data_IF_010721695383
#
_entry.id   IF_010721695383
#
_cell.length_a   1.000
_cell.length_b   1.000
_cell.length_c   1.000
_cell.angle_alpha   90.00
_cell.angle_beta   90.00
_cell.angle_gamma   90.00
#
_symmetry.space_group_name_H-M   'P 1'
#
loop_
_entity.id
_entity.type
_entity.pdbx_description
1 polymer ?
#
# COMPACT_ATOMS: atom_id res chain seq x y z
N UNK A 1 16.02 -0.31 4.05
CA UNK A 1 17.00 0.82 4.53
C UNK A 1 15.67 1.50 5.58
N UNK A 2 15.33 2.42 4.40
CA UNK A 2 14.32 3.69 5.10
C UNK A 2 12.78 3.66 5.73
N UNK A 3 12.48 2.07 5.34
CA UNK A 3 11.60 1.59 5.89
C UNK A 3 11.66 1.98 7.62
N UNK A 4 12.52 0.64 8.14
CA UNK A 4 12.75 1.06 9.57
C UNK A 4 12.73 2.18 10.30
N UNK A 5 13.30 3.26 9.60
CA UNK A 5 13.37 4.78 10.27
C UNK A 5 12.06 4.96 10.09
N UNK A 6 11.31 5.38 9.16
CA UNK A 6 10.07 5.76 8.85
C UNK A 6 8.87 5.02 9.98
N UNK A 7 9.07 3.99 10.41
CA UNK A 7 8.26 2.76 10.85
C UNK A 7 7.99 3.63 12.37
N UNK A 8 9.18 3.71 13.01
CA UNK A 8 9.76 3.91 14.19
C UNK A 8 9.99 5.56 14.72
N UNK A 9 9.40 6.75 13.68
CA UNK A 9 9.34 7.96 13.52
C UNK A 9 8.01 8.52 13.71
N UNK A 10 7.60 9.50 14.87
CA UNK A 10 6.43 10.05 14.80
C UNK A 10 5.75 10.81 13.17
N UNK A 11 6.40 11.05 13.02
CA UNK A 11 6.06 11.82 11.30
C UNK A 11 6.13 10.89 10.14
N UNK A 12 7.48 9.92 9.99
CA UNK A 12 7.70 8.84 9.06
C UNK A 12 6.42 8.38 8.34
N UNK A 13 5.45 8.23 8.37
CA UNK A 13 4.33 7.94 7.31
C UNK A 13 4.04 8.60 6.44
N UNK A 14 3.68 10.25 6.95
CA UNK A 14 3.46 11.07 5.66
C UNK A 14 4.96 11.20 5.25
N UNK A 15 6.42 10.73 5.33
CA UNK A 15 7.06 10.89 4.71
C UNK A 15 8.02 9.68 4.00
N UNK A 16 6.73 8.51 4.18
CA UNK A 16 6.87 7.42 3.21
C UNK A 16 6.02 7.92 2.25
N UNK A 17 4.88 8.04 2.55
CA UNK A 17 3.67 8.66 1.07
C UNK A 17 4.46 9.86 0.36
N UNK A 18 5.11 10.70 1.12
CA UNK A 18 6.04 11.69 0.07
C UNK A 18 6.90 11.23 -0.24
N UNK A 19 7.76 10.50 -0.15
CA UNK A 19 9.29 9.79 -0.55
C UNK A 19 8.91 8.66 -1.55
N UNK A 20 7.68 7.85 -1.34
CA UNK A 20 7.86 6.72 -1.90
C UNK A 20 6.58 6.63 -3.24
N UNK A 21 5.48 7.64 -2.68
CA UNK A 21 4.31 7.59 -4.20
C UNK A 21 4.43 8.55 -4.57
N UNK A 22 5.28 9.73 -4.28
CA UNK A 22 5.05 11.51 -5.02
C UNK A 22 6.54 11.47 -5.60
N UNK A 23 7.41 10.52 -5.25
CA UNK A 23 8.90 10.66 -6.20
C UNK A 23 9.18 10.05 -6.99
N UNK A 24 8.56 10.18 -8.71
CA UNK A 24 8.94 9.34 -9.62
C UNK A 24 10.05 7.96 -9.75
N UNK A 25 11.12 8.89 -9.23
CA UNK A 25 12.30 7.77 -9.35
C UNK A 25 12.30 6.21 -8.28
N UNK A 26 11.24 6.79 -7.19
CA UNK A 26 11.20 5.69 -6.01
C UNK A 26 10.02 5.08 -6.40
N UNK A 27 9.07 5.45 -6.78
CA UNK A 27 7.95 4.68 -7.95
C UNK A 27 8.44 3.89 -8.90
N UNK A 28 9.31 4.26 -9.79
CA UNK A 28 9.68 3.44 -10.80
C UNK A 28 10.64 1.87 -10.24
N UNK A 29 11.36 2.54 -9.32
CA UNK A 29 12.39 1.27 -8.68
C UNK A 29 11.23 0.51 -8.20
N UNK A 30 10.40 0.73 -7.21
CA UNK A 30 9.21 -0.19 -6.75
C UNK A 30 8.06 -0.66 -7.82
N UNK A 31 8.15 -0.40 -8.48
CA UNK A 31 7.46 -1.15 -9.85
C UNK A 31 8.01 -1.75 -11.10
N UNK A 32 9.53 -1.65 -10.90
CA UNK A 32 10.44 -2.70 -11.64
C UNK A 32 10.94 -4.05 -10.70
N UNK A 33 11.70 -3.16 -9.77
CA UNK A 33 12.49 -4.12 -9.23
C UNK A 33 12.28 -4.67 -7.79
N UNK A 34 11.05 -3.80 -6.58
CA UNK A 34 10.79 -4.09 -5.87
C UNK A 34 9.45 -4.01 -5.25
N UNK A 35 8.61 -4.72 -6.00
CA UNK A 35 7.24 -4.53 -5.69
C UNK A 35 6.16 -4.98 -4.57
N UNK A 36 7.33 -5.62 -4.02
CA UNK A 36 7.11 -6.10 -2.08
C UNK A 36 6.95 -4.84 -1.27
N UNK A 37 7.66 -3.88 -1.88
CA UNK A 37 7.40 -2.53 -0.78
C UNK A 37 5.76 -2.10 -0.88
N UNK A 38 4.95 -2.22 -1.72
CA UNK A 38 3.71 -1.79 -1.80
C UNK A 38 2.91 -2.56 -0.53
N UNK A 39 2.75 -3.40 -0.17
CA UNK A 39 2.17 -4.02 1.14
C UNK A 39 2.33 -2.83 2.00
N UNK A 40 3.92 -2.55 2.25
CA UNK A 40 4.38 -1.10 3.00
C UNK A 40 3.77 0.19 3.26
N UNK A 41 4.20 0.55 2.12
CA UNK A 41 3.00 2.17 1.43
C UNK A 41 1.78 1.49 1.54
N UNK A 42 0.56 0.80 1.42
CA UNK A 42 -0.47 0.63 1.61
C UNK A 42 -0.89 0.81 2.96
N UNK A 43 0.09 -0.41 4.09
CA UNK A 43 -0.56 0.11 5.66
C UNK A 43 -0.18 1.65 6.18
N UNK A 44 0.91 1.90 5.42
CA UNK A 44 1.57 3.54 5.99
C UNK A 44 0.22 4.52 5.28
N UNK A 45 -0.94 4.71 4.58
CA UNK A 45 -1.85 5.43 3.54
C UNK A 45 -2.72 5.00 4.48
N UNK A 46 -3.08 3.41 4.56
CA UNK A 46 -4.34 2.87 5.36
C UNK A 46 -4.71 3.74 6.27
N UNK A 47 -3.15 3.69 7.38
CA UNK A 47 -3.31 4.09 8.52
C UNK A 47 -3.46 5.49 9.03
N UNK A 48 -2.74 6.37 7.82
CA UNK A 48 -2.37 7.74 7.85
C UNK A 48 -3.82 7.99 7.37
N UNK A 49 -4.89 8.81 7.97
CA UNK A 49 -5.91 9.39 7.44
C UNK A 49 -6.28 10.66 7.35
N UNK A 50 -5.59 11.53 7.51
CA UNK A 50 -4.94 12.87 6.80
C UNK A 50 -4.59 13.10 5.49
N UNK A 51 -4.44 11.88 4.72
CA UNK A 51 -3.69 11.92 3.30
C UNK A 51 -4.81 10.93 2.38
N UNK A 52 -6.37 10.97 2.56
CA UNK A 52 -7.44 10.31 2.23
C UNK A 52 -7.01 10.34 0.36
N UNK A 53 -6.42 11.96 -0.25
CA UNK A 53 -6.04 12.08 -1.55
C UNK A 53 -5.11 10.71 -1.74
N UNK A 54 -4.30 10.35 -1.14
CA UNK A 54 -3.07 9.21 -1.49
C UNK A 54 -3.64 8.36 -1.90
N UNK A 55 -4.89 7.96 -1.59
CA UNK A 55 -5.20 6.69 -1.54
C UNK A 55 -6.01 6.28 -2.77
N UNK A 56 -5.86 6.64 -3.19
CA UNK A 56 -6.82 6.90 -5.07
C UNK A 56 -5.27 6.52 -5.85
N UNK A 57 -4.24 7.65 -5.39
CA UNK A 57 -3.66 7.83 -6.22
C UNK A 57 -2.55 6.26 -5.80
N UNK A 58 -2.44 5.64 -4.80
CA UNK A 58 -1.91 4.14 -4.92
C UNK A 58 -3.05 3.19 -5.32
N UNK A 59 -4.06 3.30 -5.46
CA UNK A 59 -5.25 2.43 -5.89
C UNK A 59 -4.81 2.26 -7.38
N UNK A 60 -4.24 3.40 -7.98
CA UNK A 60 -4.00 3.37 -9.61
C UNK A 60 -3.15 2.42 -9.26
N UNK A 61 -1.86 2.67 -8.41
CA UNK A 61 -0.58 1.67 -8.31
C UNK A 61 -0.64 0.60 -8.43
N UNK A 62 -1.84 -0.21 -7.18
CA UNK A 62 -2.08 -1.76 -7.05
C UNK A 62 -2.77 -2.11 -8.20
N UNK A 63 -3.45 -1.11 -9.14
CA UNK A 63 -4.24 -1.95 -10.18
C UNK A 63 -3.15 -2.01 -11.05
N UNK A 64 -1.66 -1.09 -11.54
CA UNK A 64 -0.98 -1.31 -12.49
C UNK A 64 -0.13 -2.31 -11.97
N UNK A 65 0.43 -2.94 -10.52
CA UNK A 65 1.30 -3.54 -10.57
C UNK A 65 0.71 -4.91 -10.17
N UNK A 66 -0.38 -5.12 -10.44
CA UNK A 66 -1.91 -6.65 -9.63
C UNK A 66 -1.68 -7.86 -10.59
N UNK A 67 -0.36 -7.77 -11.42
CA UNK A 67 -0.28 -8.73 -12.84
C UNK A 67 1.15 -9.29 -11.97
N UNK A 68 2.27 -8.38 -11.09
CA UNK A 68 3.56 -8.79 -10.59
C UNK A 68 3.43 -9.31 -9.27
N UNK A 69 2.67 -8.41 -8.73
CA UNK A 69 2.43 -8.42 -7.20
C UNK A 69 1.08 -8.94 -6.49
N UNK A 70 0.82 -9.51 -5.85
CA UNK A 70 -0.20 -9.98 -4.72
C UNK A 70 -0.40 -10.49 -3.84
N UNK A 71 -0.75 -9.71 -2.63
CA UNK A 71 -0.93 -9.89 -1.17
C UNK A 71 -2.14 -9.57 -0.74
N UNK A 72 -2.44 -9.94 0.35
CA UNK A 72 -3.71 -9.91 0.79
C UNK A 72 -3.93 -8.58 1.00
N UNK A 73 -3.02 -7.74 1.68
CA UNK A 73 -3.48 -5.94 1.92
C UNK A 73 -3.56 -5.41 0.35
N UNK A 74 -3.08 -5.36 -0.46
CA UNK A 74 -3.03 -5.03 -1.53
C UNK A 74 -4.03 -5.46 -2.60
N UNK A 75 -4.42 -6.64 -2.22
CA UNK A 75 -5.98 -7.56 -2.45
C UNK A 75 -6.86 -6.87 -2.00
N UNK A 76 -7.19 -6.47 -1.18
CA UNK A 76 -7.77 -5.98 0.41
C UNK A 76 -8.70 -4.45 -0.36
N UNK A 77 -7.59 -3.72 -0.75
CA UNK A 77 -7.62 -2.47 -1.43
C UNK A 77 -8.06 -2.49 -2.25
N UNK A 78 -7.83 -4.05 -3.67
CA UNK A 78 -8.75 -3.38 -4.95
C UNK A 78 -9.93 -3.99 -4.79
N UNK A 79 -10.14 -5.05 -3.92
CA UNK A 79 -11.71 -5.42 -3.58
C UNK A 79 -12.72 -4.19 -3.24
N UNK A 80 -12.13 -3.48 -2.25
CA UNK A 80 -12.90 -2.34 -1.66
C UNK A 80 -13.09 -1.27 -3.00
N UNK A 81 -11.82 -0.86 -3.11
CA UNK A 81 -11.52 0.76 -4.36
C UNK A 81 -11.95 0.37 -5.75
N UNK A 82 -11.54 -0.82 -6.26
CA UNK A 82 -11.67 -1.47 -7.65
C UNK A 82 -13.12 -1.96 -8.10
N UNK A 83 -13.06 -3.16 -6.98
CA UNK A 83 -13.94 -4.24 -7.60
C UNK A 83 -15.16 -3.93 -6.83
N UNK A 84 -15.20 -2.75 -5.91
CA UNK A 84 -16.28 -2.64 -4.94
C UNK A 84 -17.18 -3.81 -4.40
N UNK A 85 -16.34 -4.74 -4.31
CA UNK A 85 -16.53 -6.11 -3.56
C UNK A 85 -16.22 -6.27 -1.99
N UNK A 86 -17.31 -5.92 -1.49
CA UNK A 86 -17.26 -6.13 -0.13
C UNK A 86 -17.16 -7.31 0.94
N UNK A 87 -17.61 -8.67 0.51
CA UNK A 87 -17.49 -10.05 0.69
C UNK A 87 -16.20 -10.19 0.80
N UNK A 88 -15.45 -10.48 -0.56
CA UNK A 88 -14.49 -10.37 -1.08
C UNK A 88 -13.23 -9.44 -0.31
N UNK A 89 -13.19 -8.66 0.19
CA UNK A 89 -12.85 -7.34 1.42
C UNK A 89 -12.75 -8.12 2.52
N UNK A 90 -13.87 -8.06 2.97
CA UNK A 90 -14.47 -9.10 4.18
C UNK A 90 -13.17 -10.53 4.80
N UNK A 91 -13.29 -10.71 3.34
CA UNK A 91 -12.66 -12.27 3.43
C UNK A 91 -11.00 -12.13 3.33
N UNK A 92 -10.51 -11.29 2.48
CA UNK A 92 -9.37 -10.37 2.77
C UNK A 92 -8.60 -10.09 3.68
N UNK A 93 -9.61 -9.08 4.44
CA UNK A 93 -9.15 -8.58 6.00
C UNK A 93 -9.23 -9.60 6.37
N UNK A 94 -9.52 -10.90 6.84
CA UNK A 94 -9.28 -12.24 7.70
C UNK A 94 -7.86 -12.57 7.16
N UNK A 95 -7.38 -12.59 6.06
CA UNK A 95 -6.24 -13.37 5.89
C UNK A 95 -5.11 -11.84 6.30
N UNK A 96 -5.59 -10.78 6.09
CA UNK A 96 -4.36 -9.82 6.32
C UNK A 96 -4.18 -9.95 8.03
N UNK A 97 -4.97 -10.76 9.05
CA UNK A 97 -4.95 -10.74 10.06
C UNK A 97 -3.73 -11.94 10.15
N UNK A 98 -3.68 -13.28 9.56
CA UNK A 98 -2.55 -14.32 9.63
C UNK A 98 -1.55 -13.90 9.12
N UNK A 99 -1.07 -12.87 8.26
CA UNK A 99 -0.01 -12.45 7.99
C UNK A 99 0.96 -11.35 8.24
N UNK A 100 -0.13 -10.65 9.41
CA UNK A 100 0.63 -9.80 10.09
C UNK A 100 0.87 -10.51 11.56
N UNK A 101 0.50 -11.82 12.06
CA UNK A 101 0.64 -12.72 13.09
C UNK A 101 1.44 -13.72 13.26
#
# INVERSE_FOLDING_TARGET
>A
WSLFVFFNHAMGRELIIEMFLYRPHYLNAIQTMCPHILRYLATAVIINRGRRSALKDLVKVIQQESYTYRDPITEFLEHLYVNFDFDGARQKLHECQTVLF
#
